data_IF_083489888695
#
_entry.id   IF_083489888695
#
_cell.length_a   1.000
_cell.length_b   1.000
_cell.length_c   1.000
_cell.angle_alpha   90.00
_cell.angle_beta   90.00
_cell.angle_gamma   90.00
#
_symmetry.space_group_name_H-M   'P 1'
#
loop_
_entity.id
_entity.type
_entity.pdbx_description
1 polymer ?
#
# COMPACT_ATOMS: atom_id res chain seq x y z
N UNK A 1 23.39 -11.18 -11.30
CA UNK A 1 23.60 -9.94 -11.18
C UNK A 1 22.27 -9.05 -10.29
N UNK A 2 21.19 -9.95 -9.95
CA UNK A 2 20.60 -9.34 -8.90
C UNK A 2 21.28 -8.37 -7.82
N UNK A 3 22.42 -9.20 -7.14
CA UNK A 3 22.80 -7.85 -6.31
C UNK A 3 23.76 -7.19 -6.54
N UNK A 4 24.21 -6.76 -7.58
CA UNK A 4 24.33 -5.50 -8.06
C UNK A 4 23.63 -3.98 -8.04
N UNK A 5 22.21 -4.29 -8.61
CA UNK A 5 20.90 -3.48 -8.46
C UNK A 5 20.67 -3.12 -7.24
N UNK A 6 20.67 -4.40 -5.98
CA UNK A 6 20.13 -3.80 -5.19
C UNK A 6 21.06 -2.87 -4.29
N UNK A 7 22.32 -3.02 -4.78
CA UNK A 7 23.27 -1.97 -3.96
C UNK A 7 22.81 -0.75 -4.40
N UNK A 8 22.55 -0.60 -5.18
CA UNK A 8 23.00 1.15 -5.83
C UNK A 8 21.69 2.25 -5.43
N UNK A 9 20.71 1.60 -4.55
CA UNK A 9 19.68 1.51 -4.09
C UNK A 9 19.65 2.55 -2.34
N UNK A 10 20.83 1.64 -2.20
CA UNK A 10 21.55 1.54 -0.73
C UNK A 10 21.82 2.63 -0.17
N UNK A 11 21.86 3.67 0.74
CA UNK A 11 22.66 4.61 1.59
C UNK A 11 23.19 3.68 2.86
N UNK A 12 24.71 4.00 3.25
CA UNK A 12 25.29 3.49 4.23
C UNK A 12 24.64 3.90 5.70
N UNK A 13 23.88 3.02 5.94
CA UNK A 13 23.82 2.78 7.52
C UNK A 13 24.44 1.99 8.60
N UNK A 14 24.91 2.98 9.62
CA UNK A 14 26.08 1.92 10.67
C UNK A 14 25.64 1.37 11.80
N UNK A 15 23.87 1.39 11.59
CA UNK A 15 22.84 0.88 12.54
C UNK A 15 22.75 -0.24 11.24
N UNK A 16 22.53 -1.65 12.11
CA UNK A 16 21.94 -2.98 11.64
C UNK A 16 20.77 -2.70 11.50
N UNK A 17 19.80 -2.20 12.49
CA UNK A 17 18.62 -2.20 12.78
C UNK A 17 17.90 -1.45 11.27
N UNK A 18 18.46 0.12 11.64
CA UNK A 18 18.16 0.45 10.24
C UNK A 18 18.37 0.35 8.63
N UNK A 19 19.53 -0.55 9.05
CA UNK A 19 20.19 -1.31 7.68
C UNK A 19 18.96 -2.55 7.10
N UNK A 20 18.51 -3.01 7.92
CA UNK A 20 17.79 -4.01 7.85
C UNK A 20 15.91 -3.19 7.74
N UNK A 21 15.66 -2.52 8.13
CA UNK A 21 14.13 -1.82 8.03
C UNK A 21 14.44 -0.98 6.85
N UNK A 22 15.46 -0.27 5.95
CA UNK A 22 15.73 -0.16 4.52
C UNK A 22 15.69 -1.43 3.46
N UNK A 23 15.91 -2.35 4.47
CA UNK A 23 16.15 -3.14 3.29
C UNK A 23 14.60 -3.59 2.83
N UNK A 24 13.96 -4.21 3.86
CA UNK A 24 12.81 -4.31 3.88
C UNK A 24 11.44 -3.21 3.39
N UNK A 25 11.95 -1.72 3.29
CA UNK A 25 11.27 -0.89 2.58
C UNK A 25 11.36 -1.10 1.00
N UNK A 26 12.89 -1.30 0.73
CA UNK A 26 13.46 -1.49 -0.75
C UNK A 26 12.20 -2.99 -0.80
N UNK A 27 12.39 -4.04 -0.30
CA UNK A 27 11.90 -4.94 -0.88
C UNK A 27 10.00 -5.00 -1.54
N UNK A 28 9.55 -3.98 -0.14
CA UNK A 28 8.27 -4.06 -0.07
C UNK A 28 8.14 -3.04 -1.37
N UNK A 29 8.58 -1.80 -1.89
CA UNK A 29 8.46 -0.85 -2.65
C UNK A 29 8.86 -1.60 -3.68
N UNK A 30 9.39 -2.56 -4.14
CA UNK A 30 9.54 -3.24 -5.68
C UNK A 30 8.27 -4.15 -5.49
N UNK A 31 8.35 -5.00 -4.50
CA UNK A 31 6.59 -5.69 -4.57
C UNK A 31 5.57 -5.37 -4.65
N UNK A 32 5.12 -4.09 -3.90
CA UNK A 32 3.57 -3.10 -4.57
C UNK A 32 4.20 -2.79 -5.65
N UNK A 33 5.13 -2.13 -5.56
CA UNK A 33 5.21 -1.78 -6.99
C UNK A 33 4.77 -2.59 -8.14
N UNK A 34 5.46 -3.78 -8.26
CA UNK A 34 5.22 -4.70 -9.38
C UNK A 34 3.36 -5.62 -9.39
N UNK A 35 3.37 -5.35 -7.96
CA UNK A 35 1.27 -5.55 -7.98
C UNK A 35 0.48 -4.49 -8.55
N UNK A 36 0.87 -3.19 -8.66
CA UNK A 36 0.34 -2.04 -9.43
C UNK A 36 -0.27 -2.23 -10.51
N UNK A 37 0.19 -2.67 -11.48
CA UNK A 37 0.33 -3.01 -12.76
C UNK A 37 -0.35 -4.41 -13.04
N UNK A 38 -0.53 -5.09 -12.39
CA UNK A 38 -1.09 -6.63 -12.05
C UNK A 38 -2.37 -6.21 -11.13
N UNK A 39 -2.95 -5.16 -10.68
CA UNK A 39 -4.10 -4.92 -9.85
C UNK A 39 -5.16 -3.54 -11.35
N UNK A 40 -3.96 -3.08 -11.52
CA UNK A 40 -4.51 -2.40 -12.70
C UNK A 40 -5.42 -2.85 -13.55
N UNK A 41 -4.64 -4.25 -14.44
CA UNK A 41 -5.34 -5.17 -15.35
C UNK A 41 -6.12 -5.88 -15.26
N UNK A 42 -6.14 -6.57 -14.18
CA UNK A 42 -7.67 -6.77 -13.37
C UNK A 42 -8.65 -6.01 -13.42
N UNK A 43 -8.58 -4.82 -12.88
CA UNK A 43 -9.55 -3.87 -12.54
C UNK A 43 -9.73 -3.42 -13.60
N UNK A 44 -9.02 -3.39 -15.03
CA UNK A 44 -9.45 -2.79 -16.17
C UNK A 44 -10.32 -3.94 -16.59
N UNK A 45 -10.09 -5.32 -16.57
CA UNK A 45 -10.80 -5.98 -17.35
C UNK A 45 -11.94 -6.00 -16.78
N UNK A 46 -11.81 -5.91 -15.62
CA UNK A 46 -13.42 -5.44 -14.72
C UNK A 46 -14.05 -5.08 -14.76
N UNK A 47 -13.75 -3.71 -15.92
CA UNK A 47 -14.62 -2.50 -16.46
C UNK A 47 -14.63 -1.32 -14.83
N UNK A 48 -13.50 -1.14 -13.89
CA UNK A 48 -13.70 -0.41 -13.26
C UNK A 48 -11.92 0.54 -13.72
N UNK A 49 -12.56 1.60 -14.24
CA UNK A 49 -11.15 1.79 -15.37
C UNK A 49 -10.54 3.32 -14.41
N UNK A 50 -11.53 3.66 -13.51
CA UNK A 50 -10.93 5.10 -12.46
C UNK A 50 -9.88 4.10 -11.46
N UNK A 51 -10.60 2.77 -11.00
CA UNK A 51 -10.03 1.88 -9.71
C UNK A 51 -8.66 1.65 -10.19
N UNK A 52 -8.38 1.40 -11.94
CA UNK A 52 -7.22 0.10 -12.32
C UNK A 52 -5.94 1.53 -12.94
N UNK A 53 -6.98 2.68 -12.63
CA UNK A 53 -6.01 4.29 -12.85
C UNK A 53 -4.85 4.35 -11.62
N UNK A 54 -5.87 4.35 -10.77
CA UNK A 54 -5.08 4.84 -9.13
C UNK A 54 -4.43 3.29 -8.74
N UNK A 55 -4.79 2.00 -8.95
CA UNK A 55 -3.55 0.87 -8.76
C UNK A 55 -2.39 0.70 -9.74
N UNK A 56 -2.31 1.99 -10.56
CA UNK A 56 -1.48 2.12 -11.44
C UNK A 56 -0.72 3.11 -10.96
N UNK A 57 -1.08 3.87 -10.83
CA UNK A 57 -0.32 5.12 -10.09
C UNK A 57 0.40 4.97 -8.22
N UNK A 58 -0.52 3.96 -7.74
CA UNK A 58 0.02 3.37 -6.67
C UNK A 58 1.18 2.89 -6.58
N UNK A 59 1.67 1.68 -7.80
CA UNK A 59 2.64 1.08 -8.25
C UNK A 59 3.61 2.06 -8.27
N UNK A 60 3.71 2.95 -10.08
CA UNK A 60 4.65 3.72 -9.99
C UNK A 60 4.98 4.62 -9.06
N UNK A 61 4.29 4.92 -7.66
CA UNK A 61 4.72 6.13 -6.52
C UNK A 61 5.48 5.08 -5.90
N UNK A 62 4.64 3.89 -5.18
CA UNK A 62 5.76 2.77 -4.83
C UNK A 62 7.18 2.43 -5.23
N UNK A 63 7.42 2.67 -6.62
CA UNK A 63 8.92 2.52 -7.17
C UNK A 63 9.47 3.55 -7.28
N UNK A 64 9.03 5.07 -6.49
CA UNK A 64 9.64 6.08 -6.41
C UNK A 64 10.38 6.20 -5.43
N UNK A 65 9.85 5.55 -4.13
CA UNK A 65 10.40 4.87 -2.53
C UNK A 65 12.09 5.22 -2.95
N UNK A 66 12.60 3.99 -3.36
CA UNK A 66 14.05 3.45 -3.19
C UNK A 66 14.65 4.67 -3.80
N UNK A 67 14.03 5.50 -5.02
CA UNK A 67 14.94 6.62 -5.69
C UNK A 67 14.84 7.53 -4.53
N UNK A 68 13.91 8.06 -3.63
CA UNK A 68 13.74 9.02 -2.75
C UNK A 68 15.10 8.70 -1.27
N UNK A 69 14.77 7.64 -1.23
CA UNK A 69 15.80 7.10 0.12
C UNK A 69 16.97 7.20 -0.22
N UNK A 70 17.84 7.16 -1.71
CA UNK A 70 18.85 7.08 -2.41
C UNK A 70 19.43 8.60 -1.89
N UNK A 71 18.23 9.56 -2.90
CA UNK A 71 18.35 10.76 -2.88
C UNK A 71 18.86 11.69 -1.68
N UNK A 72 17.72 11.21 -0.61
CA UNK A 72 17.89 12.22 0.48
C UNK A 72 18.57 10.98 1.77
N UNK A 73 18.79 9.85 1.41
CA UNK A 73 19.43 8.97 3.01
C UNK A 73 18.43 9.23 4.30
N UNK A 74 16.91 9.40 3.90
CA UNK A 74 16.58 9.18 4.88
C UNK A 74 15.21 8.30 5.03
N UNK A 75 15.42 7.66 5.83
CA UNK A 75 14.49 6.33 5.91
C UNK A 75 13.06 6.54 6.22
N UNK A 76 13.14 7.74 7.81
CA UNK A 76 11.65 8.35 7.64
C UNK A 76 10.71 8.59 6.44
N UNK A 77 11.92 9.49 5.86
CA UNK A 77 11.02 10.47 4.90
C UNK A 77 10.40 9.61 3.82
N UNK A 78 11.15 8.09 3.06
CA UNK A 78 11.14 7.10 2.42
C UNK A 78 9.84 6.54 2.80
N UNK A 79 9.60 5.76 4.32
CA UNK A 79 8.72 5.53 4.93
C UNK A 79 7.43 6.22 4.63
N UNK A 80 7.41 7.38 5.02
CA UNK A 80 6.37 7.98 5.35
C UNK A 80 5.65 7.99 4.02
N UNK A 81 6.79 8.21 2.49
CA UNK A 81 5.83 8.24 1.48
C UNK A 81 5.43 7.30 0.80
N UNK A 82 5.99 5.75 0.84
CA UNK A 82 5.31 4.89 1.27
C UNK A 82 4.11 4.30 1.51
N UNK A 83 4.02 5.01 2.81
CA UNK A 83 2.78 4.58 3.51
C UNK A 83 1.92 5.72 3.36
N UNK A 84 2.54 6.89 2.27
CA UNK A 84 1.23 7.58 1.99
C UNK A 84 0.89 7.59 0.52
N UNK A 85 1.54 6.78 0.03
CA UNK A 85 1.26 6.42 -1.67
C UNK A 85 -0.05 5.33 -1.37
N UNK A 86 0.53 4.37 -0.60
CA UNK A 86 -0.56 3.55 -0.20
C UNK A 86 -1.95 3.47 0.27
N UNK A 87 -1.92 4.20 1.50
CA UNK A 87 -2.66 4.92 2.35
C UNK A 87 -3.75 5.90 1.60
N UNK A 88 -3.36 6.56 0.41
CA UNK A 88 -3.71 7.18 -0.50
C UNK A 88 -4.70 6.33 -1.34
N UNK A 89 -4.02 5.81 -2.00
CA UNK A 89 -4.32 4.32 -2.94
C UNK A 89 -5.03 3.54 -2.79
N UNK A 90 -5.20 3.28 -0.92
CA UNK A 90 -6.46 2.26 -0.62
C UNK A 90 -6.96 2.66 -0.14
N UNK A 91 -7.29 4.22 0.47
CA UNK A 91 -8.44 5.03 0.75
C UNK A 91 -9.40 5.17 -0.57
N UNK A 92 -9.04 5.83 -1.67
CA UNK A 92 -9.59 5.86 -2.96
C UNK A 92 -10.21 4.65 -3.02
N UNK A 93 -9.60 3.46 -3.21
CA UNK A 93 -10.26 2.41 -3.51
C UNK A 93 -11.37 2.12 -3.11
N UNK A 94 -11.26 1.78 -1.45
CA UNK A 94 -12.28 1.86 -0.46
C UNK A 94 -13.76 2.75 -0.94
N UNK A 95 -13.14 3.90 -1.29
CA UNK A 95 -14.77 4.58 -1.33
C UNK A 95 -15.16 4.04 -3.11
N UNK A 96 -14.18 3.95 -4.11
CA UNK A 96 -15.04 3.01 -5.19
C UNK A 96 -15.32 1.72 -5.26
N UNK A 97 -15.00 0.63 -4.70
CA UNK A 97 -15.37 -0.46 -4.50
C UNK A 97 -16.24 -1.10 -3.57
N UNK A 98 -17.25 -0.15 -3.27
CA UNK A 98 -17.90 -0.15 -1.87
C UNK A 98 -17.93 0.47 -0.04
N UNK A 99 -17.37 1.13 -0.29
CA UNK A 99 -17.18 2.02 0.86
C UNK A 99 -16.88 0.86 1.95
N UNK A 100 -17.55 0.64 2.88
CA UNK A 100 -17.40 -0.29 3.95
C UNK A 100 -17.12 -1.53 3.43
N UNK A 101 -17.85 -1.88 2.51
CA UNK A 101 -17.90 -3.27 1.89
C UNK A 101 -16.88 -3.65 0.83
N UNK A 102 -15.96 -2.53 0.86
CA UNK A 102 -14.71 -2.99 0.04
C UNK A 102 -13.73 -4.04 0.49
N UNK A 103 -13.48 -4.79 -0.41
CA UNK A 103 -12.58 -5.66 -0.31
C UNK A 103 -10.80 -5.07 0.21
N UNK A 104 -11.27 -4.02 -0.05
CA UNK A 104 -9.94 -2.90 -0.30
C UNK A 104 -9.38 -2.16 1.79
N UNK A 105 -10.40 -2.87 2.15
CA UNK A 105 -10.64 -2.72 3.79
C UNK A 105 -9.38 -3.71 4.38
N UNK A 106 -9.15 -5.07 4.22
CA UNK A 106 -8.00 -5.80 4.59
C UNK A 106 -7.09 -5.48 4.08
N UNK A 107 -6.79 -4.90 2.96
CA UNK A 107 -5.27 -4.29 2.86
C UNK A 107 -4.82 -2.93 3.73
N UNK A 108 -5.55 -2.22 3.69
CA UNK A 108 -5.82 -0.94 4.51
C UNK A 108 -5.40 -1.20 6.49
N UNK A 109 -5.90 -2.36 6.65
CA UNK A 109 -5.55 -2.76 8.17
C UNK A 109 -4.22 -3.32 7.98
N UNK A 110 -3.63 -3.69 6.85
CA UNK A 110 -1.75 -3.92 7.17
C UNK A 110 -1.41 -2.90 7.36
N UNK A 111 -1.93 -1.80 6.82
CA UNK A 111 -0.95 -0.36 7.01
C UNK A 111 -0.15 0.44 8.60
N UNK A 112 -0.73 -0.39 9.72
CA UNK A 112 0.03 -0.17 11.05
C UNK A 112 1.27 -1.02 11.21
N UNK A 113 0.81 -2.10 10.59
CA UNK A 113 1.59 -3.17 10.71
C UNK A 113 3.01 -2.74 10.06
N UNK A 114 2.81 -2.67 8.54
CA UNK A 114 3.61 -1.87 7.64
C UNK A 114 4.74 -0.85 7.84
N UNK A 115 3.85 -0.24 8.85
CA UNK A 115 4.42 1.01 9.28
C UNK A 115 5.31 0.88 11.06
N UNK A 116 5.08 0.04 11.77
CA UNK A 116 5.29 -0.76 12.72
C UNK A 116 7.13 -1.37 12.25
N UNK A 117 7.08 -2.08 11.11
CA UNK A 117 8.25 -2.85 10.57
C UNK A 117 9.42 -1.63 9.78
N UNK A 118 8.84 -1.15 9.33
CA UNK A 118 10.19 -0.01 8.75
C UNK A 118 10.07 1.40 9.12
N UNK A 119 8.78 1.60 9.43
CA UNK A 119 9.10 3.62 9.81
C UNK A 119 9.29 3.92 11.32
N UNK A 120 9.76 5.15 11.67
CA UNK A 120 10.87 5.26 12.76
C UNK A 120 8.95 5.54 13.26
N UNK A 121 9.77 5.36 14.92
CA UNK A 121 8.69 5.11 16.14
C UNK A 121 8.07 6.52 16.24
N UNK A 122 7.85 7.69 15.78
CA UNK A 122 6.89 8.72 16.17
C UNK A 122 6.23 8.63 15.18
N UNK A 123 6.29 8.05 13.77
CA UNK A 123 4.85 7.87 12.42
C UNK A 123 4.26 6.76 12.65
N UNK A 124 4.20 6.13 13.63
CA UNK A 124 4.09 4.18 13.72
C UNK A 124 2.43 5.10 14.28
N UNK A 125 2.13 5.77 15.03
CA UNK A 125 1.09 6.16 15.75
C UNK A 125 0.34 7.15 15.13
N UNK A 126 0.57 7.70 14.18
CA UNK A 126 0.13 8.75 13.26
C UNK A 126 -0.68 7.55 12.06
N UNK A 127 0.16 6.66 11.78
CA UNK A 127 -0.52 5.46 10.50
C UNK A 127 -1.17 4.71 11.43
N UNK A 128 -1.58 4.47 12.36
CA UNK A 128 -2.68 3.67 13.41
C UNK A 128 -4.26 4.58 13.30
N UNK A 129 -3.71 5.59 13.67
CA UNK A 129 -5.05 6.95 13.78
C UNK A 129 -5.73 7.36 12.68
N UNK A 130 -4.25 7.15 11.03
CA UNK A 130 -4.92 7.30 10.26
C UNK A 130 -6.09 6.24 9.67
N UNK A 131 -5.88 5.06 10.05
CA UNK A 131 -6.30 3.63 9.35
C UNK A 131 -7.61 3.88 10.08
N UNK A 132 -7.64 3.85 11.33
CA UNK A 132 -8.91 3.57 12.12
C UNK A 132 -9.83 4.96 11.41
N UNK A 133 -9.24 6.39 11.38
CA UNK A 133 -9.84 7.38 10.92
C UNK A 133 -10.75 7.56 9.19
N UNK A 134 -10.06 6.60 8.55
CA UNK A 134 -10.70 5.76 7.07
C UNK A 134 -11.76 5.07 7.68
N UNK A 135 -11.72 3.51 8.57
CA UNK A 135 -12.94 3.04 9.09
C UNK A 135 -14.01 3.83 9.54
N UNK A 136 -13.81 4.72 10.27
CA UNK A 136 -14.76 5.84 11.05
C UNK A 136 -15.35 6.19 9.67
N UNK A 137 -14.50 7.48 8.82
CA UNK A 137 -15.10 7.95 7.42
C UNK A 137 -15.91 7.24 6.99
N UNK A 138 -15.66 5.88 6.48
CA UNK A 138 -16.64 4.87 5.73
C UNK A 138 -18.20 4.25 6.34
N UNK A 139 -17.77 4.35 7.97
CA UNK A 139 -18.78 3.54 8.65
C UNK A 139 -20.10 4.74 8.78
N UNK A 140 -19.60 6.12 8.99
CA UNK A 140 -20.42 7.21 9.35
C UNK A 140 -21.06 7.58 7.92
N UNK A 141 -20.12 7.66 6.97
CA UNK A 141 -20.95 8.02 5.52
C UNK A 141 -21.63 6.79 5.21
N UNK A 142 -21.49 6.00 5.75
CA UNK A 142 -22.36 4.35 5.12
C UNK A 142 -24.16 4.89 6.26
N UNK A 143 -23.69 4.98 7.35
CA UNK A 143 -24.96 4.94 8.47
C UNK A 143 -25.43 6.65 8.44
N UNK A 144 -25.14 7.88 7.51
CA UNK A 144 -25.80 8.72 6.94
C UNK A 144 -26.83 8.36 5.77
N UNK A 145 -26.43 7.23 4.94
CA UNK A 145 -27.34 6.69 3.70
C UNK A 145 -26.07 7.23 2.96
N UNK A 146 -25.16 7.64 2.76
CA UNK A 146 -24.03 7.75 1.86
C UNK A 146 -23.45 6.41 0.54
N UNK A 147 -24.29 6.96 -0.46
CA UNK A 147 -24.36 5.78 -1.16
C UNK A 147 -22.71 6.06 -2.21
N UNK A 148 -21.95 4.54 -1.60
CA UNK A 148 -20.97 4.74 -2.37
C UNK A 148 -21.01 4.05 -3.59
N UNK A 149 -19.84 3.73 -4.78
CA UNK A 149 -19.81 2.96 -5.75
C UNK A 149 -20.14 1.91 -5.75
N UNK A 150 -20.95 1.46 -6.59
CA UNK A 150 -21.66 -0.25 -6.54
C UNK A 150 -21.08 -1.43 -6.16
N UNK A 151 -21.08 -2.16 -4.69
CA UNK A 151 -19.90 -3.25 -4.79
C UNK A 151 -19.95 -4.07 -5.86
N UNK A 152 -18.57 -4.79 -5.98
CA UNK A 152 -18.01 -5.70 -6.81
C UNK A 152 -19.04 -7.03 -7.03
N UNK A 153 -19.66 -7.80 -8.11
CA UNK A 153 -19.90 -8.71 -7.98
C UNK A 153 -19.65 -9.93 -7.05
N UNK A 154 -20.21 -10.62 -6.24
CA UNK A 154 -19.82 -11.63 -5.22
C UNK A 154 -18.46 -12.79 -5.77
N UNK A 155 -18.34 -12.91 -7.11
CA UNK A 155 -17.29 -13.62 -7.84
C UNK A 155 -15.92 -12.90 -8.04
N UNK A 156 -16.39 -11.92 -8.13
CA UNK A 156 -14.92 -10.54 -8.40
C UNK A 156 -14.46 -10.73 -7.11
N UNK A 157 -15.05 -10.62 -6.24
CA UNK A 157 -14.96 -10.04 -4.65
C UNK A 157 -13.93 -11.19 -4.24
N UNK A 158 -14.55 -12.37 -4.13
CA UNK A 158 -13.50 -13.50 -3.89
C UNK A 158 -11.71 -13.82 -4.64
N UNK A 159 -11.93 -13.17 -6.04
CA UNK A 159 -10.91 -12.90 -6.46
C UNK A 159 -9.63 -12.20 -6.35
N UNK A 160 -10.48 -11.35 -6.06
CA UNK A 160 -9.14 -9.96 -5.70
C UNK A 160 -9.04 -9.76 -4.19
N UNK A 161 -10.18 -10.40 -3.28
CA UNK A 161 -9.36 -10.93 -1.98
C UNK A 161 -8.47 -12.28 -1.62
N UNK A 162 -8.61 -12.87 -2.77
CA UNK A 162 -7.54 -14.12 -2.84
C UNK A 162 -6.01 -13.48 -3.29
N UNK A 163 -6.43 -12.46 -4.95
CA UNK A 163 -5.22 -11.87 -4.92
C UNK A 163 -4.24 -11.03 -3.99
N UNK A 164 -5.12 -10.34 -2.93
CA UNK A 164 -5.25 -9.57 -2.28
C UNK A 164 -4.25 -10.12 -1.14
N UNK A 165 -4.54 -11.02 -0.49
CA UNK A 165 -3.89 -12.54 0.40
C UNK A 165 -2.61 -12.59 -0.03
N UNK A 166 -2.80 -13.55 -1.49
CA UNK A 166 -1.46 -13.58 -1.97
C UNK A 166 -0.35 -12.54 -1.78
N UNK A 167 -0.61 -11.50 -1.94
CA UNK A 167 -0.02 -10.22 -2.02
C UNK A 167 0.57 -9.90 -0.90
N UNK A 168 -0.59 -10.28 0.51
CA UNK A 168 0.06 -9.89 1.74
C UNK A 168 0.81 -10.83 1.79
N UNK A 169 1.00 -12.02 1.95
CA UNK A 169 1.34 -13.07 2.72
C UNK A 169 3.28 -13.45 1.74
N UNK A 170 3.15 -12.88 0.28
CA UNK A 170 4.05 -12.78 -0.55
C UNK A 170 4.90 -11.29 0.32
N UNK A 171 4.62 -10.63 0.45
CA UNK A 171 5.15 -9.38 1.53
C UNK A 171 5.80 -10.10 3.34
N UNK A 172 4.87 -10.99 3.63
CA UNK A 172 5.32 -11.15 4.84
C UNK A 172 6.59 -12.16 5.27
N UNK A 173 6.50 -12.64 3.67
CA UNK A 173 7.67 -13.43 3.53
C UNK A 173 8.73 -13.01 3.35
N UNK A 174 9.03 -11.77 2.79
CA UNK A 174 10.22 -10.85 1.97
C UNK A 174 11.18 -10.17 2.91
#
# INVERSE_FOLDING_TARGET
>A
MLKSWYRYFRPEYKNPEERRKMNMLIGASFLVGFWGPVFMFVLFLLGYKKSSYIALLAGLGMFSTPFVLRQTGSLGLSANLALSVYFVAVSLLIGLLGGISSPMLIPMITLPVVAWTFAPRQHRILWFFATIGVYIFYSVGHLLGYTFSPPLPRSTHLLLQTSLLIAITTLGLS
#
